data_IF_680323461046
#
_entry.id   IF_680323461046
#
_cell.length_a   1.000
_cell.length_b   1.000
_cell.length_c   1.000
_cell.angle_alpha   90.00
_cell.angle_beta   90.00
_cell.angle_gamma   90.00
#
_symmetry.space_group_name_H-M   'P 1'
#
loop_
_entity.id
_entity.type
_entity.pdbx_description
1 polymer ?
#
# COMPACT_ATOMS: atom_id res chain seq x y z
N UNK A 1 -1.18 6.34 -0.20
CA UNK A 1 -2.29 7.03 0.27
C UNK A 1 -3.09 5.78 -0.01
N UNK A 2 -3.51 5.33 0.84
CA UNK A 2 -3.97 4.24 1.28
C UNK A 2 -5.06 3.52 0.42
N UNK A 3 -5.23 2.34 0.11
CA UNK A 3 -6.14 1.76 -0.81
C UNK A 3 -7.42 1.31 0.04
N UNK A 4 -8.68 2.11 -0.35
CA UNK A 4 -9.83 1.83 0.55
C UNK A 4 -9.69 2.50 1.96
N UNK A 5 -9.85 3.54 2.60
CA UNK A 5 -10.39 4.14 3.61
C UNK A 5 -11.89 3.92 4.58
N UNK A 6 -11.46 3.24 4.94
CA UNK A 6 -12.66 2.56 5.74
C UNK A 6 -13.86 3.74 6.42
N UNK A 7 -12.87 5.17 6.32
CA UNK A 7 -13.20 6.45 6.98
C UNK A 7 -14.01 7.08 6.00
N UNK A 8 -14.95 6.95 4.94
CA UNK A 8 -16.07 7.45 4.78
C UNK A 8 -17.28 7.26 5.66
N UNK A 9 -18.03 8.47 6.21
CA UNK A 9 -19.10 7.98 7.27
C UNK A 9 -20.44 7.03 6.59
N UNK A 10 -21.13 5.90 7.15
CA UNK A 10 -21.93 5.58 7.00
C UNK A 10 -23.32 6.44 6.45
N UNK A 11 -23.75 7.69 6.52
CA UNK A 11 -24.85 8.16 5.90
C UNK A 11 -24.95 8.31 5.15
N UNK A 12 -23.47 8.20 4.27
CA UNK A 12 -23.18 8.80 3.10
C UNK A 12 -23.59 7.55 2.23
N UNK A 13 -23.54 6.35 2.52
CA UNK A 13 -24.20 5.21 1.60
C UNK A 13 -25.93 5.07 1.57
N UNK A 14 -26.61 5.80 2.75
CA UNK A 14 -28.12 6.09 2.68
C UNK A 14 -28.27 6.77 1.24
N UNK A 15 -27.63 8.16 0.98
CA UNK A 15 -27.75 8.88 0.01
C UNK A 15 -27.12 8.28 -1.37
N UNK A 16 -26.11 7.54 -1.01
CA UNK A 16 -26.08 6.88 -2.90
C UNK A 16 -27.32 5.89 -3.63
N UNK A 17 -27.06 6.14 -4.94
CA UNK A 17 -27.74 5.54 -5.77
C UNK A 17 -27.67 4.29 -5.67
N UNK A 18 -28.97 3.23 -5.76
CA UNK A 18 -28.65 1.66 -5.43
C UNK A 18 -27.75 0.98 -5.82
N UNK A 19 -26.95 1.42 -7.58
CA UNK A 19 -26.01 0.89 -8.32
C UNK A 19 -24.61 1.47 -7.63
N UNK A 20 -24.79 2.10 -6.42
CA UNK A 20 -22.96 2.64 -5.76
C UNK A 20 -23.55 2.10 -4.54
N UNK A 21 -24.24 1.46 -4.07
CA UNK A 21 -24.43 1.20 -2.45
C UNK A 21 -23.10 -0.01 -2.73
N UNK A 22 -22.51 -0.20 -1.74
CA UNK A 22 -22.05 -1.52 -1.38
C UNK A 22 -22.82 -2.42 -1.82
N UNK A 23 -22.35 -3.44 -2.23
CA UNK A 23 -23.50 -5.13 -2.03
C UNK A 23 -23.40 -5.77 -0.48
N UNK A 24 -24.57 -6.18 -0.26
CA UNK A 24 -24.66 -6.36 1.24
C UNK A 24 -24.10 -8.01 1.40
N UNK A 25 -23.84 -8.58 2.79
CA UNK A 25 -22.87 -9.45 2.87
C UNK A 25 -23.80 -10.69 2.54
N UNK A 26 -25.02 -10.35 3.10
CA UNK A 26 -25.98 -11.92 3.16
C UNK A 26 -26.37 -11.98 1.56
N UNK A 27 -26.06 -11.49 0.76
CA UNK A 27 -26.34 -11.72 -0.73
C UNK A 27 -24.97 -12.48 -1.45
N UNK A 28 -23.34 -13.00 -0.68
CA UNK A 28 -21.98 -13.12 -0.73
C UNK A 28 -22.10 -14.14 0.33
N UNK A 29 -22.49 -14.11 1.41
CA UNK A 29 -22.24 -15.79 2.29
C UNK A 29 -23.07 -16.61 1.88
N UNK A 30 -23.01 -16.94 0.54
CA UNK A 30 -22.62 -18.61 -0.07
C UNK A 30 -21.74 -18.95 -0.10
N UNK A 31 -21.39 -20.37 -0.12
CA UNK A 31 -20.21 -21.39 -0.48
C UNK A 31 -19.58 -21.03 -1.44
N UNK A 32 -21.15 -21.48 -2.51
CA UNK A 32 -20.53 -20.80 -4.37
C UNK A 32 -20.08 -20.00 -4.38
N UNK A 33 -20.20 -18.68 -3.60
CA UNK A 33 -19.86 -17.52 -4.19
C UNK A 33 -18.52 -17.63 -3.64
N UNK A 34 -18.10 -18.10 -2.33
CA UNK A 34 -16.68 -18.26 -1.72
C UNK A 34 -15.78 -18.63 -2.49
N UNK A 35 -16.51 -19.67 -3.08
CA UNK A 35 -15.80 -20.59 -4.28
C UNK A 35 -15.47 -20.00 -5.60
N UNK A 36 -16.48 -19.44 -5.76
CA UNK A 36 -16.05 -18.96 -6.89
C UNK A 36 -14.80 -17.18 -7.31
N UNK A 37 -15.41 -17.08 -5.47
CA UNK A 37 -14.01 -15.98 -5.42
C UNK A 37 -12.74 -16.37 -5.26
N UNK A 38 -12.50 -17.37 -4.51
CA UNK A 38 -11.19 -18.02 -4.47
C UNK A 38 -10.79 -18.90 -5.59
N UNK A 39 -11.51 -18.98 -6.96
CA UNK A 39 -11.00 -19.69 -8.02
C UNK A 39 -10.74 -18.37 -9.13
N UNK A 40 -11.17 -17.21 -8.52
CA UNK A 40 -11.01 -16.32 -9.38
C UNK A 40 -9.66 -15.44 -8.77
N UNK A 41 -9.33 -15.36 -7.64
CA UNK A 41 -8.23 -15.15 -6.68
C UNK A 41 -6.96 -16.06 -7.25
N UNK A 42 -7.00 -17.38 -7.63
CA UNK A 42 -6.41 -18.07 -7.97
C UNK A 42 -5.99 -18.20 -9.10
N UNK A 43 -6.92 -17.88 -10.06
CA UNK A 43 -6.91 -17.42 -11.86
C UNK A 43 -5.79 -16.35 -11.74
N UNK A 44 -5.82 -15.05 -11.02
CA UNK A 44 -5.01 -14.01 -11.41
C UNK A 44 -3.80 -14.19 -10.70
N UNK A 45 -3.27 -15.24 -9.66
CA UNK A 45 -1.76 -15.61 -9.63
C UNK A 45 -1.47 -16.30 -10.13
N UNK A 46 -2.39 -17.41 -11.32
CA UNK A 46 -1.50 -18.12 -12.31
C UNK A 46 -1.36 -17.32 -13.86
N UNK A 47 -2.22 -16.08 -13.77
CA UNK A 47 -2.11 -14.88 -14.85
C UNK A 47 -0.71 -14.17 -14.47
N UNK A 48 0.05 -13.66 -13.04
CA UNK A 48 0.50 -12.99 -12.89
C UNK A 48 1.94 -13.45 -13.06
N UNK A 49 2.05 -15.35 -12.54
CA UNK A 49 2.78 -16.13 -13.11
C UNK A 49 3.83 -16.43 -14.64
N UNK A 50 2.50 -16.70 -15.47
CA UNK A 50 2.49 -16.07 -16.50
C UNK A 50 2.96 -15.39 -17.31
N UNK A 51 2.93 -14.04 -16.78
CA UNK A 51 3.23 -12.79 -17.37
C UNK A 51 4.60 -12.66 -17.77
N UNK A 52 4.77 -12.31 -19.06
CA UNK A 52 6.42 -12.07 -19.67
C UNK A 52 6.19 -10.23 -19.33
N UNK A 53 7.08 -9.70 -18.08
CA UNK A 53 7.18 -8.22 -18.20
C UNK A 53 8.08 -7.16 -19.57
N UNK A 54 8.32 -8.03 -20.19
CA UNK A 54 8.79 -7.26 -21.28
C UNK A 54 8.02 -7.60 -22.40
N UNK A 55 6.63 -7.75 -22.52
CA UNK A 55 5.48 -7.85 -23.42
C UNK A 55 4.47 -7.22 -22.94
N UNK A 56 4.13 -5.52 -23.19
CA UNK A 56 3.34 -4.94 -22.82
C UNK A 56 2.42 -4.60 -24.00
N UNK A 57 1.93 -6.18 -24.60
CA UNK A 57 1.17 -6.04 -25.46
C UNK A 57 -0.18 -6.40 -25.09
N UNK A 58 -1.39 -6.00 -25.88
CA UNK A 58 -2.71 -6.45 -25.08
C UNK A 58 -3.26 -7.75 -24.93
N UNK A 59 -2.86 -8.23 -23.93
CA UNK A 59 -3.34 -9.75 -23.56
C UNK A 59 -4.53 -9.93 -23.36
N UNK A 60 -5.41 -11.04 -23.18
CA UNK A 60 -6.88 -11.26 -23.31
C UNK A 60 -6.67 -12.69 -22.52
N UNK A 61 -7.10 -13.54 -21.45
CA UNK A 61 -7.41 -14.66 -21.13
C UNK A 61 -8.82 -15.11 -20.70
N UNK A 62 -9.44 -15.87 -20.97
CA UNK A 62 -10.59 -16.40 -20.81
C UNK A 62 -9.94 -17.81 -20.21
N UNK A 63 -10.79 -18.21 -19.23
CA UNK A 63 -10.72 -19.43 -18.62
C UNK A 63 -12.29 -19.79 -18.01
N UNK A 64 -12.85 -21.35 -18.06
CA UNK A 64 -14.15 -21.79 -17.77
C UNK A 64 -13.42 -22.80 -16.94
N UNK A 65 -14.01 -23.13 -15.82
CA UNK A 65 -13.98 -24.31 -15.48
C UNK A 65 -15.01 -24.44 -14.18
N UNK A 66 -15.65 -25.44 -14.26
CA UNK A 66 -16.31 -25.76 -12.75
C UNK A 66 -17.48 -24.96 -12.60
N UNK A 67 -18.22 -24.50 -14.10
CA UNK A 67 -19.46 -23.32 -14.13
C UNK A 67 -19.17 -22.07 -13.76
N UNK A 68 -17.99 -21.93 -13.37
CA UNK A 68 -17.32 -20.60 -13.23
C UNK A 68 -16.26 -20.20 -14.85
N UNK A 69 -17.46 -18.83 -14.78
CA UNK A 69 -15.75 -18.20 -16.38
C UNK A 69 -15.19 -16.92 -15.64
N UNK A 70 -14.18 -16.78 -15.80
CA UNK A 70 -13.33 -15.95 -15.66
C UNK A 70 -12.74 -15.12 -16.83
N UNK A 71 -12.52 -13.68 -17.24
CA UNK A 71 -12.08 -13.11 -18.45
C UNK A 71 -11.15 -12.04 -17.92
N UNK A 72 -10.07 -12.04 -18.19
CA UNK A 72 -8.91 -11.30 -17.86
C UNK A 72 -8.77 -10.51 -19.40
N UNK A 73 -8.67 -9.09 -19.33
CA UNK A 73 -8.17 -8.17 -20.65
C UNK A 73 -7.51 -6.84 -20.27
N UNK A 74 -6.14 -7.24 -20.11
CA UNK A 74 -5.09 -5.91 -20.24
C UNK A 74 -4.85 -4.92 -21.51
N UNK A 75 -4.96 -3.90 -21.19
CA UNK A 75 -4.99 -2.81 -22.31
C UNK A 75 -3.70 -1.58 -22.02
N UNK A 76 -2.96 -1.34 -22.50
CA UNK A 76 -2.19 -0.29 -22.56
C UNK A 76 -2.67 0.87 -21.28
N UNK A 77 -3.79 0.82 -20.85
CA UNK A 77 -4.44 2.08 -19.65
C UNK A 77 -5.46 1.32 -18.86
N UNK A 78 -5.88 0.23 -18.87
CA UNK A 78 -6.88 0.00 -18.69
C UNK A 78 -6.31 -2.00 -18.31
N UNK A 79 -6.74 -2.36 -16.97
CA UNK A 79 -7.51 -4.43 -16.99
C UNK A 79 -8.75 -4.34 -16.69
N UNK A 80 -9.07 -5.10 -17.50
CA UNK A 80 -10.68 -5.51 -17.31
C UNK A 80 -10.71 -7.05 -16.93
N UNK A 81 -11.22 -6.83 -15.43
CA UNK A 81 -11.52 -8.22 -14.86
C UNK A 81 -12.77 -8.54 -14.59
N UNK A 82 -13.79 -9.72 -15.25
CA UNK A 82 -14.55 -9.84 -14.74
C UNK A 82 -15.07 -11.38 -14.70
N UNK A 83 -15.87 -11.82 -13.95
CA UNK A 83 -16.42 -13.22 -13.73
C UNK A 83 -17.75 -13.47 -13.50
N UNK A 84 -18.04 -14.41 -14.47
CA UNK A 84 -19.73 -14.80 -14.09
C UNK A 84 -19.60 -16.33 -13.61
N UNK A 85 -20.50 -16.63 -12.57
CA UNK A 85 -20.94 -17.79 -12.25
C UNK A 85 -22.36 -18.46 -13.13
N UNK A 86 -22.08 -19.05 -13.65
CA UNK A 86 -23.03 -20.10 -14.41
C UNK A 86 -23.74 -21.28 -13.85
N UNK A 87 -23.19 -21.56 -12.61
CA UNK A 87 -23.95 -22.95 -11.78
C UNK A 87 -25.48 -22.94 -11.93
N UNK A 88 -25.99 -23.68 -12.15
CA UNK A 88 -27.41 -23.84 -12.30
C UNK A 88 -28.05 -24.66 -10.72
N UNK A 89 -27.32 -24.88 -10.31
CA UNK A 89 -27.55 -25.23 -8.98
C UNK A 89 -28.77 -24.51 -8.26
N UNK A 90 -29.42 -25.28 -7.69
CA UNK A 90 -30.66 -24.80 -6.99
C UNK A 90 -30.48 -23.69 -6.21
N UNK A 91 -29.65 -23.78 -4.94
CA UNK A 91 -28.67 -23.00 -3.99
C UNK A 91 -28.05 -21.31 -4.54
N UNK A 92 -27.62 -21.73 -5.92
CA UNK A 92 -26.45 -20.43 -6.17
C UNK A 92 -27.43 -19.70 -7.03
N UNK A 93 -27.09 -18.58 -6.35
CA UNK A 93 -27.90 -17.27 -7.13
C UNK A 93 -26.66 -16.73 -8.33
N UNK A 94 -26.78 -16.38 -9.84
CA UNK A 94 -25.73 -16.51 -10.27
C UNK A 94 -25.52 -15.00 -10.35
N UNK A 95 -24.34 -14.65 -10.37
CA UNK A 95 -23.40 -13.63 -10.24
C UNK A 95 -22.74 -13.49 -11.35
N UNK A 96 -22.50 -12.34 -11.27
CA UNK A 96 -21.47 -11.40 -12.67
C UNK A 96 -21.19 -10.71 -12.10
N UNK A 97 -19.56 -10.20 -11.80
CA UNK A 97 -18.65 -9.30 -11.29
C UNK A 97 -17.84 -8.71 -12.55
N UNK A 98 -17.51 -7.12 -12.18
CA UNK A 98 -17.19 -6.36 -13.45
C UNK A 98 -16.20 -5.65 -12.71
N UNK A 99 -15.08 -5.36 -12.90
CA UNK A 99 -13.61 -4.53 -12.41
C UNK A 99 -13.63 -4.07 -13.83
N UNK A 100 -12.82 -2.42 -13.59
CA UNK A 100 -11.82 -1.91 -14.04
C UNK A 100 -11.30 -1.04 -13.48
N UNK A 101 -9.75 -1.44 -13.85
CA UNK A 101 -8.96 -0.73 -12.81
C UNK A 101 -7.63 0.06 -13.87
N UNK A 102 -7.35 1.19 -13.13
CA UNK A 102 -6.50 2.31 -13.89
C UNK A 102 -5.20 1.85 -13.49
N UNK A 103 -4.55 1.56 -15.12
CA UNK A 103 -2.90 1.38 -14.59
C UNK A 103 -2.27 2.92 -13.93
N UNK A 104 -1.52 2.38 -13.46
CA UNK A 104 -0.81 3.09 -12.37
C UNK A 104 0.67 4.12 -13.21
N UNK A 105 0.36 3.74 -14.95
CA UNK A 105 1.20 4.70 -15.44
C UNK A 105 0.33 5.58 -16.09
N UNK A 106 -1.01 5.74 -16.03
CA UNK A 106 -2.20 6.26 -16.00
C UNK A 106 -2.74 7.37 -15.24
N UNK A 107 -2.63 6.51 -13.94
CA UNK A 107 -3.13 7.53 -12.87
C UNK A 107 -2.03 8.47 -12.30
N UNK A 108 -2.81 9.55 -12.65
CA UNK A 108 -2.00 10.84 -12.02
C UNK A 108 -1.26 10.78 -9.87
N UNK A 109 -1.88 9.53 -9.52
CA UNK A 109 -1.06 9.45 -8.65
C UNK A 109 -0.80 8.12 -8.25
N UNK A 110 0.53 8.10 -7.82
CA UNK A 110 1.77 6.91 -7.69
C UNK A 110 0.89 5.52 -7.16
N UNK A 111 -0.18 5.12 -7.33
CA UNK A 111 -1.10 3.78 -6.78
C UNK A 111 -2.03 3.82 -8.33
N UNK A 112 -1.87 2.26 -8.75
CA UNK A 112 -2.92 2.28 -9.59
C UNK A 112 -4.58 1.52 -8.89
N UNK A 113 -5.48 2.15 -9.53
CA UNK A 113 -7.11 2.25 -8.72
C UNK A 113 -7.83 1.73 -9.31
N UNK A 114 -8.87 0.99 -8.73
CA UNK A 114 -10.19 0.57 -9.48
C UNK A 114 -11.04 1.89 -9.80
N UNK A 115 -11.32 2.27 -10.86
CA UNK A 115 -12.28 2.87 -11.30
C UNK A 115 -13.37 2.72 -11.23
N UNK A 116 -13.80 1.56 -11.57
CA UNK A 116 -15.03 1.06 -11.25
C UNK A 116 -15.09 -0.74 -11.07
N UNK A 117 -16.32 -1.07 -9.81
CA UNK A 117 -15.86 -1.74 -9.64
C UNK A 117 -17.87 -2.47 -9.30
N UNK A 118 -18.54 -3.49 -10.34
CA UNK A 118 -19.55 -3.86 -10.06
C UNK A 118 -20.18 -5.08 -9.78
N UNK A 119 -20.99 -5.51 -8.93
CA UNK A 119 -21.66 -7.14 -9.49
C UNK A 119 -23.08 -7.05 -9.53
N UNK A 120 -23.76 -7.66 -10.41
CA UNK A 120 -24.75 -8.13 -10.78
C UNK A 120 -25.24 -9.47 -10.26
N UNK A 121 -25.75 -9.47 -9.70
CA UNK A 121 -26.83 -10.64 -8.82
C UNK A 121 -28.17 -11.09 -9.54
N UNK A 122 -28.58 -11.98 -9.79
CA UNK A 122 -29.94 -12.48 -9.89
C UNK A 122 -30.31 -13.22 -8.84
N UNK A 123 -31.45 -12.13 -7.74
CA UNK A 123 -31.96 -13.11 -6.76
C UNK A 123 -33.08 -12.91 -7.50
N UNK A 124 -33.81 -14.45 -7.31
CA UNK A 124 -35.11 -14.53 -7.51
C UNK A 124 -35.78 -13.70 -8.99
N UNK A 125 -35.04 -13.69 -9.94
CA UNK A 125 -35.62 -13.22 -11.21
C UNK A 125 -35.62 -11.65 -11.39
N UNK A 126 -34.85 -10.60 -10.46
CA UNK A 126 -34.31 -9.90 -10.29
C UNK A 126 -33.03 -9.31 -10.09
N UNK A 127 -32.72 -8.43 -11.35
CA UNK A 127 -31.18 -8.41 -11.40
C UNK A 127 -30.98 -7.23 -10.29
N UNK A 128 -29.85 -7.59 -9.02
CA UNK A 128 -29.37 -6.47 -8.43
C UNK A 128 -28.45 -6.03 -8.33
N UNK A 129 -27.46 -4.49 -9.21
CA UNK A 129 -26.39 -4.00 -9.31
C UNK A 129 -26.06 -3.31 -7.82
N UNK A 130 -25.22 -3.36 -7.76
CA UNK A 130 -24.26 -2.73 -6.37
C UNK A 130 -22.56 -2.81 -7.11
N UNK A 131 -21.96 -1.80 -5.98
CA UNK A 131 -20.67 -1.64 -5.69
C UNK A 131 -20.12 -2.43 -5.28
N UNK A 132 -18.97 -3.36 -5.41
CA UNK A 132 -17.81 -3.94 -4.70
C UNK A 132 -16.58 -3.15 -4.40
N UNK A 133 -16.47 -1.97 -4.33
CA UNK A 133 -15.32 -1.49 -4.52
C UNK A 133 -15.28 -1.21 -2.89
N UNK A 134 -15.91 -1.55 -1.85
CA UNK A 134 -15.81 -1.36 -0.19
C UNK A 134 -16.17 -3.11 0.53
N UNK A 135 -16.58 -3.94 -0.51
CA UNK A 135 -16.94 -5.33 -0.09
C UNK A 135 -15.69 -6.01 0.66
N UNK A 136 -15.69 -6.44 1.20
CA UNK A 136 -14.63 -7.54 2.21
C UNK A 136 -14.44 -8.49 1.48
N UNK A 137 -15.10 -9.07 0.65
CA UNK A 137 -15.08 -10.64 -0.10
C UNK A 137 -14.02 -9.97 -1.20
N UNK A 138 -14.14 -9.25 -2.01
CA UNK A 138 -13.53 -8.79 -2.93
C UNK A 138 -12.38 -7.68 -2.70
N UNK A 139 -11.86 -7.98 -1.40
CA UNK A 139 -10.35 -7.46 -0.69
C UNK A 139 -9.08 -8.18 -1.77
N UNK A 140 -9.33 -9.65 -1.73
CA UNK A 140 -8.22 -10.31 -2.47
C UNK A 140 -7.78 -10.39 -3.97
N UNK A 141 -9.13 -9.86 -4.50
CA UNK A 141 -9.06 -9.51 -5.53
C UNK A 141 -8.43 -8.57 -5.77
N UNK A 142 -8.76 -7.44 -5.21
CA UNK A 142 -7.81 -5.97 -5.34
C UNK A 142 -6.74 -6.17 -5.24
N UNK A 143 -5.84 -7.13 -3.81
CA UNK A 143 -5.01 -6.95 -3.96
C UNK A 143 -3.60 -7.79 -4.78
N UNK A 144 -4.73 -8.97 -5.47
CA UNK A 144 -3.98 -9.19 -6.87
C UNK A 144 -3.75 -8.76 -8.22
N UNK A 145 -5.05 -8.02 -8.25
CA UNK A 145 -4.99 -6.73 -9.34
C UNK A 145 -3.71 -5.87 -9.26
N UNK A 146 -3.78 -5.10 -8.08
CA UNK A 146 -2.92 -4.11 -8.11
C UNK A 146 -1.67 -4.57 -8.07
N UNK A 147 -1.20 -6.50 -7.69
CA UNK A 147 0.15 -6.95 -7.69
C UNK A 147 0.29 -7.49 -9.71
N UNK A 148 -0.46 -7.83 -9.83
CA UNK A 148 -0.61 -7.72 -11.76
C UNK A 148 -0.21 -6.49 -11.87
N UNK A 149 -1.04 -5.05 -11.81
CA UNK A 149 -0.26 -4.28 -12.34
C UNK A 149 1.04 -3.44 -12.04
N UNK A 150 1.73 -3.58 -11.08
CA UNK A 150 3.07 -3.59 -10.41
C UNK A 150 3.68 -4.56 -11.34
N UNK A 151 3.47 -5.96 -11.68
CA UNK A 151 3.67 -7.00 -12.38
C UNK A 151 4.61 -6.53 -13.63
N UNK A 152 3.13 -5.68 -14.67
CA UNK A 152 3.20 -5.17 -15.87
C UNK A 152 3.78 -3.80 -16.16
N UNK A 153 4.51 -3.29 -14.60
CA UNK A 153 5.31 -2.46 -14.98
C UNK A 153 7.13 -3.17 -14.36
N UNK A 154 7.11 -4.18 -14.21
CA UNK A 154 8.07 -4.62 -13.82
C UNK A 154 8.80 -4.29 -12.84
N UNK A 155 8.03 -3.45 -11.75
CA UNK A 155 8.13 -3.67 -10.33
C UNK A 155 7.86 -4.58 -9.61
N UNK A 156 8.25 -5.42 -9.28
CA UNK A 156 8.09 -6.64 -8.03
C UNK A 156 7.74 -5.92 -6.78
N UNK A 157 6.22 -6.37 -6.78
CA UNK A 157 5.45 -5.40 -5.67
C UNK A 157 5.93 -5.99 -4.30
N UNK A 158 6.87 -7.10 -4.31
CA UNK A 158 7.75 -7.20 -3.03
C UNK A 158 8.05 -6.05 -2.18
N UNK A 159 8.65 -5.20 -2.89
CA UNK A 159 9.54 -3.78 -2.63
C UNK A 159 8.90 -2.40 -2.23
N UNK A 160 7.17 -2.69 -2.41
CA UNK A 160 6.35 -1.73 -1.64
C UNK A 160 6.06 -1.49 -0.32
N UNK A 161 6.27 -2.55 0.49
CA UNK A 161 6.25 -2.40 1.82
C UNK A 161 7.71 -1.90 2.33
N UNK A 162 7.86 -0.56 2.29
CA UNK A 162 9.17 -0.07 2.73
C UNK A 162 9.84 0.50 1.65
N UNK A 163 9.74 1.28 0.22
CA UNK A 163 10.12 1.58 -0.89
C UNK A 163 10.02 3.62 -0.13
N UNK A 164 11.01 3.89 0.11
CA UNK A 164 11.20 5.10 0.64
C UNK A 164 11.13 5.61 -0.81
N UNK A 165 10.42 6.87 -0.29
CA UNK A 165 10.10 7.96 -1.40
C UNK A 165 11.28 8.12 -2.05
N UNK A 166 10.68 8.45 -3.55
CA UNK A 166 12.30 8.69 -4.51
C UNK A 166 13.12 9.90 -4.01
N UNK A 167 12.43 11.37 -3.46
CA UNK A 167 12.72 12.35 -3.00
C UNK A 167 13.16 12.59 -1.97
N UNK A 168 12.76 11.24 -1.14
CA UNK A 168 13.03 11.58 0.24
C UNK A 168 14.79 10.77 0.55
N UNK A 169 14.87 9.64 -0.49
CA UNK A 169 15.86 9.23 -0.87
C UNK A 169 17.28 9.95 -1.56
N UNK A 170 16.76 11.14 -2.65
CA UNK A 170 17.67 11.75 -2.51
C UNK A 170 18.32 12.75 -1.47
N UNK A 171 17.00 13.09 -0.59
CA UNK A 171 17.21 14.01 0.62
C UNK A 171 18.62 13.19 1.36
N UNK A 172 18.24 12.31 1.85
CA UNK A 172 18.74 11.48 2.67
C UNK A 172 20.72 11.09 1.75
N UNK A 173 20.40 10.89 0.75
CA UNK A 173 21.76 10.62 -0.28
C UNK A 173 22.81 12.20 -0.05
N UNK A 174 21.74 13.25 -0.47
CA UNK A 174 22.53 14.48 0.02
C UNK A 174 22.61 14.74 1.36
N UNK A 175 22.02 14.58 2.41
CA UNK A 175 22.24 14.64 4.38
C UNK A 175 23.60 13.75 4.19
N UNK A 176 23.95 12.47 3.66
CA UNK A 176 25.59 12.23 3.68
C UNK A 176 26.46 11.97 3.28
N UNK A 177 26.27 13.16 1.82
CA UNK A 177 26.92 14.26 1.05
C UNK A 177 27.25 15.40 2.71
N UNK A 178 26.53 15.71 3.09
CA UNK A 178 27.15 16.95 3.78
C UNK A 178 27.62 16.04 5.35
N UNK A 179 27.39 15.32 5.65
CA UNK A 179 27.84 14.47 6.95
C UNK A 179 29.49 14.03 6.32
N UNK A 180 29.56 13.92 5.03
CA UNK A 180 31.11 13.71 5.20
C UNK A 180 31.85 14.71 5.13
N UNK A 181 31.67 16.21 5.21
CA UNK A 181 32.37 17.63 4.83
C UNK A 181 33.95 17.03 6.06
N UNK A 182 34.50 17.40 5.61
CA UNK A 182 35.97 17.82 6.07
C UNK A 182 36.09 18.07 7.65
N UNK A 183 34.89 19.06 8.12
CA UNK A 183 35.02 20.18 9.14
C UNK A 183 34.04 19.05 9.92
N UNK A 184 32.93 18.20 9.84
CA UNK A 184 32.44 17.34 10.94
C UNK A 184 33.43 16.14 10.93
N UNK A 185 33.75 16.46 11.91
CA UNK A 185 34.76 15.25 12.71
C UNK A 185 34.58 14.96 13.93
N UNK A 186 34.84 13.80 14.25
CA UNK A 186 34.90 13.07 15.61
C UNK A 186 33.60 13.02 16.11
N UNK A 187 32.86 13.47 17.22
CA UNK A 187 31.36 13.07 17.46
C UNK A 187 30.61 13.52 17.40
N UNK A 188 30.23 14.76 16.41
CA UNK A 188 29.33 15.13 15.43
C UNK A 188 29.35 14.30 14.28
N UNK A 189 30.38 13.97 13.69
CA UNK A 189 30.33 12.98 12.75
C UNK A 189 29.46 11.68 13.04
N UNK A 190 30.12 11.04 14.04
CA UNK A 190 29.62 9.59 14.39
C UNK A 190 28.20 9.92 14.79
N UNK A 191 27.34 10.36 15.33
CA UNK A 191 26.29 11.16 15.72
C UNK A 191 25.22 11.43 13.93
N UNK A 192 25.80 11.97 13.31
CA UNK A 192 24.88 12.70 12.08
C UNK A 192 25.19 10.95 11.31
N UNK A 193 25.87 10.40 11.67
CA UNK A 193 26.20 8.98 11.03
C UNK A 193 25.06 7.53 11.56
N UNK A 194 24.93 8.00 12.78
CA UNK A 194 23.85 7.35 13.51
C UNK A 194 22.10 7.77 13.35
N UNK A 195 22.40 9.41 12.95
CA UNK A 195 21.14 9.54 12.39
C UNK A 195 20.59 9.30 11.46
N UNK A 196 21.69 9.48 9.94
CA UNK A 196 21.64 9.23 8.99
C UNK A 196 21.04 7.19 8.94
N UNK A 197 21.18 6.55 9.88
CA UNK A 197 21.40 5.45 10.12
C UNK A 197 19.62 4.59 10.15
N UNK A 198 19.30 5.65 11.35
CA UNK A 198 17.50 5.77 12.02
C UNK A 198 16.73 6.39 10.85
N UNK A 199 17.55 7.13 10.00
CA UNK A 199 16.15 7.60 8.81
C UNK A 199 16.36 6.65 7.96
N UNK A 200 16.93 5.79 7.93
CA UNK A 200 17.17 4.20 6.68
C UNK A 200 16.15 3.53 7.06
N UNK A 201 16.20 3.42 9.00
CA UNK A 201 15.15 2.40 9.32
C UNK A 201 13.62 2.89 9.00
N UNK A 202 13.37 4.11 9.64
CA UNK A 202 12.28 4.57 9.73
C UNK A 202 11.37 5.23 8.20
N UNK A 203 11.98 5.98 7.44
CA UNK A 203 11.60 6.06 5.88
C UNK A 203 11.15 4.91 5.41
N UNK A 204 11.18 3.67 5.51
CA UNK A 204 10.29 2.43 4.45
C UNK A 204 9.21 2.69 5.54
N UNK A 205 9.21 3.00 6.94
CA UNK A 205 8.16 2.31 7.93
C UNK A 205 7.39 3.81 8.33
N UNK A 206 7.15 4.65 7.97
CA UNK A 206 6.75 5.59 7.95
C UNK A 206 4.90 5.45 8.46
N UNK A 207 4.54 4.43 8.08
CA UNK A 207 3.04 4.35 7.87
C UNK A 207 1.99 4.04 9.42
N UNK A 208 2.86 3.60 10.34
CA UNK A 208 2.68 3.62 11.52
C UNK A 208 2.32 5.02 12.62
N UNK A 209 2.99 5.74 12.13
CA UNK A 209 3.27 6.90 12.44
C UNK A 209 1.97 8.04 12.32
N UNK A 210 1.80 8.80 13.38
CA UNK A 210 0.97 9.84 12.78
C UNK A 210 1.32 11.32 12.02
N UNK A 211 0.14 12.05 11.65
CA UNK A 211 0.66 12.90 10.18
C UNK A 211 1.74 14.02 10.94
N UNK A 212 1.46 14.52 12.07
CA UNK A 212 2.58 15.04 13.02
C UNK A 212 3.66 14.46 13.08
N UNK A 213 4.39 13.16 13.85
CA UNK A 213 5.35 12.24 13.36
C UNK A 213 5.95 12.31 12.33
N UNK A 214 5.59 11.97 11.35
CA UNK A 214 5.57 11.81 9.76
C UNK A 214 6.15 12.75 9.46
N UNK A 215 5.49 14.21 9.66
CA UNK A 215 6.12 15.66 9.05
C UNK A 215 7.43 15.86 9.79
N UNK A 216 7.79 15.62 11.10
CA UNK A 216 8.83 16.31 11.54
C UNK A 216 9.81 15.42 11.57
N UNK A 217 9.69 13.71 11.33
CA UNK A 217 10.62 12.97 10.39
C UNK A 217 10.87 13.46 8.84
N UNK A 218 10.53 14.22 8.15
CA UNK A 218 10.58 14.69 6.95
C UNK A 218 10.86 16.05 7.09
N UNK A 219 10.76 16.77 8.09
CA UNK A 219 10.90 18.34 8.37
C UNK A 219 12.83 17.84 9.00
N UNK A 220 13.14 16.99 9.38
CA UNK A 220 14.61 16.78 9.79
C UNK A 220 15.27 16.32 8.72
N UNK A 221 15.06 15.42 8.09
CA UNK A 221 15.40 15.00 7.14
C UNK A 221 15.95 16.07 5.97
N UNK A 222 15.12 16.67 5.80
CA UNK A 222 15.00 18.04 4.33
C UNK A 222 15.61 18.98 5.15
N UNK A 223 15.57 19.52 6.09
CA UNK A 223 15.53 21.14 6.33
C UNK A 223 16.48 21.18 7.35
N UNK A 224 16.41 20.81 8.84
CA UNK A 224 16.83 21.11 9.96
C UNK A 224 17.74 20.41 10.02
N UNK A 225 18.34 19.25 9.86
CA UNK A 225 19.97 17.90 10.03
C UNK A 225 20.71 19.19 9.25
N UNK A 226 20.08 18.82 7.93
CA UNK A 226 20.94 19.65 7.06
C UNK A 226 21.35 21.22 7.06
N UNK A 227 20.53 21.89 7.56
CA UNK A 227 20.82 23.48 7.44
C UNK A 227 21.64 23.61 8.82
N UNK A 228 21.57 22.88 10.54
CA UNK A 228 22.47 22.71 11.32
C UNK A 228 23.89 22.52 10.73
N UNK A 229 23.72 21.41 10.14
CA UNK A 229 25.22 21.14 9.59
C UNK A 229 26.39 21.78 8.32
N UNK A 230 25.14 22.49 7.95
CA UNK A 230 25.93 23.23 6.53
C UNK A 230 26.11 24.77 7.39
N UNK A 231 25.13 25.31 8.12
CA UNK A 231 25.45 26.66 9.07
C UNK A 231 26.37 26.19 9.95
N UNK A 232 27.19 24.59 10.60
CA UNK A 232 28.48 24.35 11.38
C UNK A 232 29.45 24.38 10.62
N UNK A 233 29.16 24.12 9.45
CA UNK A 233 30.61 23.58 8.31
C UNK A 233 30.47 25.47 7.67
N UNK A 234 29.58 26.70 7.73
CA UNK A 234 30.24 27.84 7.28
C UNK A 234 30.65 28.92 8.71
N UNK A 235 30.82 28.48 9.83
CA UNK A 235 31.36 29.27 10.85
C UNK A 235 32.50 29.16 11.05
N UNK A 236 33.31 30.57 11.58
CA UNK A 236 34.47 30.82 11.67
C UNK A 236 35.23 29.39 12.63
N UNK A 237 36.99 29.37 12.72
CA UNK A 237 37.01 28.16 13.78
C UNK A 237 36.14 28.59 15.49
N UNK A 238 36.81 30.18 15.70
CA UNK A 238 36.55 30.17 17.31
C UNK A 238 34.94 29.90 17.15
N UNK A 239 34.06 30.34 16.22
CA UNK A 239 32.11 30.16 16.34
C UNK A 239 32.02 28.73 16.75
N UNK A 240 33.01 27.75 15.73
CA UNK A 240 32.43 26.48 15.96
C UNK A 240 32.70 25.64 16.96
N UNK A 241 34.00 26.05 17.85
CA UNK A 241 34.55 25.80 19.32
C UNK A 241 33.53 26.05 20.38
N UNK A 242 32.77 27.61 20.21
CA UNK A 242 31.68 27.83 20.97
C UNK A 242 30.06 27.21 20.72
N UNK A 243 29.89 26.98 19.09
CA UNK A 243 28.58 26.01 18.96
C UNK A 243 28.77 24.66 19.15
N UNK A 244 29.37 24.09 18.89
CA UNK A 244 30.10 22.48 18.85
C UNK A 244 29.24 22.13 19.97
N UNK A 245 28.94 22.65 21.55
CA UNK A 245 28.00 21.79 22.30
C UNK A 245 26.80 21.69 21.89
N UNK A 246 26.28 22.89 21.67
CA UNK A 246 24.93 23.29 21.00
C UNK A 246 24.88 22.02 20.19
N UNK A 247 25.57 22.14 19.04
CA UNK A 247 25.14 21.22 17.89
C UNK A 247 25.23 19.63 18.46
N UNK A 248 26.30 19.54 19.40
CA UNK A 248 25.89 17.96 20.12
C UNK A 248 24.93 17.77 20.38
N UNK A 249 24.37 18.63 21.41
CA UNK A 249 23.20 18.76 22.15
C UNK A 249 21.82 18.38 20.79
N UNK A 250 21.74 18.98 19.60
CA UNK A 250 20.82 19.39 19.13
C UNK A 250 20.77 17.51 18.49
N UNK A 251 21.81 17.09 18.14
CA UNK A 251 22.12 16.21 17.37
C UNK A 251 21.37 14.72 18.36
N UNK A 252 21.63 14.96 19.42
CA UNK A 252 21.09 14.07 20.29
C UNK A 252 19.60 14.26 20.94
N UNK A 253 19.13 14.84 21.25
CA UNK A 253 17.30 15.49 20.84
C UNK A 253 16.95 14.43 19.60
N UNK A 254 17.53 14.88 18.62
CA UNK A 254 16.67 14.47 17.23
C UNK A 254 17.00 12.97 17.61
N UNK A 255 18.05 12.56 17.75
CA UNK A 255 18.36 11.00 17.95
C UNK A 255 17.21 10.64 18.77
N UNK A 256 17.02 10.91 20.21
CA UNK A 256 16.02 10.50 20.78
C UNK A 256 14.66 10.46 20.48
N UNK A 257 14.11 11.57 19.94
CA UNK A 257 13.07 11.54 18.65
C UNK A 257 12.74 10.74 17.99
N UNK A 258 13.73 10.16 16.99
CA UNK A 258 13.78 9.36 15.79
C UNK A 258 13.48 7.57 16.25
N UNK A 259 14.33 7.31 17.65
CA UNK A 259 14.46 6.23 18.21
C UNK A 259 13.03 6.23 19.12
N UNK A 260 12.37 7.14 19.59
CA UNK A 260 11.00 7.27 20.09
C UNK A 260 9.81 6.43 19.18
N UNK A 261 10.04 6.88 18.04
CA UNK A 261 9.24 6.69 16.60
C UNK A 261 9.63 5.31 16.23
N UNK A 262 10.39 4.46 16.23
CA UNK A 262 11.39 3.20 15.94
C UNK A 262 10.06 2.97 17.02
N UNK A 263 10.62 2.96 18.29
CA UNK A 263 9.66 2.03 19.07
C UNK A 263 8.26 2.11 18.80
N UNK A 264 7.49 3.36 18.64
CA UNK A 264 6.30 3.06 18.45
C UNK A 264 6.02 1.95 16.76
N UNK A 265 6.88 2.26 15.95
CA UNK A 265 6.65 1.54 15.16
C UNK A 265 6.47 -0.20 15.22
N UNK A 266 7.86 -0.35 15.75
CA UNK A 266 7.85 -1.81 16.15
C UNK A 266 6.40 -2.32 17.09
N UNK A 267 6.23 -1.37 18.44
CA UNK A 267 4.92 -2.01 18.90
C UNK A 267 3.59 -2.17 17.84
N UNK A 268 3.35 -0.95 16.92
CA UNK A 268 2.12 -1.39 15.94
C UNK A 268 3.14 -2.76 15.14
N UNK A 269 4.08 -2.76 14.85
CA UNK A 269 4.35 -4.02 14.58
C UNK A 269 3.73 -5.66 15.02
N UNK A 270 4.35 -5.49 16.22
CA UNK A 270 3.42 -6.51 17.37
C UNK A 270 2.03 -6.92 17.55
N UNK A 271 1.64 -5.84 17.69
CA UNK A 271 0.24 -5.54 17.72
C UNK A 271 -0.20 -5.96 16.91
N UNK A 272 0.13 -6.00 15.15
CA UNK A 272 -0.77 -6.40 13.87
C UNK A 272 -0.07 -7.64 14.17
N UNK A 273 1.02 -8.54 14.51
CA UNK A 273 1.27 -9.69 14.32
C UNK A 273 0.21 -11.08 15.45
N UNK A 274 -0.14 -10.25 16.74
CA UNK A 274 -0.41 -10.47 18.06
C UNK A 274 -2.57 -10.68 17.21
N UNK A 275 -2.53 -9.69 16.41
CA UNK A 275 -4.13 -9.71 16.16
C UNK A 275 -3.84 -11.20 14.57
N UNK A 276 -3.36 -11.16 14.63
CA UNK A 276 -3.19 -12.21 13.14
C UNK A 276 -3.38 -13.19 14.01
N UNK A 277 -2.40 -13.93 14.68
CA UNK A 277 -2.64 -14.95 15.55
C UNK A 277 -3.73 -15.27 16.30
N UNK A 278 -4.31 -14.23 17.31
CA UNK A 278 -5.69 -14.13 17.54
C UNK A 278 -6.81 -14.76 16.59
N UNK A 279 -6.40 -14.60 15.45
CA UNK A 279 -7.52 -15.01 14.15
C UNK A 279 -7.35 -16.35 13.92
N UNK A 280 -6.23 -16.23 13.34
CA UNK A 280 -5.74 -17.98 13.23
C UNK A 280 -6.12 -18.73 14.70
N UNK A 281 -5.86 -18.79 15.86
CA UNK A 281 -6.47 -19.52 16.62
C UNK A 281 -8.05 -19.81 16.75
N UNK A 282 -8.63 -18.51 16.33
CA UNK A 282 -10.27 -18.56 16.10
C UNK A 282 -10.74 -19.40 14.75
N UNK A 283 -9.70 -19.58 13.83
CA UNK A 283 -9.78 -20.20 12.48
C UNK A 283 -9.80 -21.89 12.72
N UNK A 284 -8.35 -22.27 13.52
CA UNK A 284 -8.05 -23.93 13.69
C UNK A 284 -8.59 -24.22 15.08
N UNK A 285 -8.64 -23.56 16.26
CA UNK A 285 -9.33 -24.49 17.32
C UNK A 285 -10.72 -24.70 17.21
N UNK A 286 -11.27 -25.11 15.99
CA UNK A 286 -12.43 -25.54 15.75
C UNK A 286 -12.64 -26.92 15.40
#
# INVERSE_FOLDING_TARGET
MGLFDSSEPQWLEKLLPPQFKTVEASLLQDASTTNFLSYAEQLLDEFIDKLDPLENKPQKWKRTERGFTVYLKIRRNLILFSGYDSQKDRSSTPKKFYIQWERQMIAKRDTGKCKQGTILINDRGRIIKRSIKRSPFFKGIFQRMKLLDHALLGTNASQEQGAIDPVLKEQLNHLEQVATHAYISGVIHSRATRLIHLFRQILPELEPLDLEERHVVKRMLSTELPNILTGYTALSAENRELRHRDLFQALCQMELTLHQYLEKIEDHRLSKVDHLLKVNKIRYDK
#
